data_IF_696042539799
#
_entry.id   IF_696042539799
#
_cell.length_a   1.000
_cell.length_b   1.000
_cell.length_c   1.000
_cell.angle_alpha   90.00
_cell.angle_beta   90.00
_cell.angle_gamma   90.00
#
_symmetry.space_group_name_H-M   'P 1'
#
loop_
_entity.id
_entity.type
_entity.pdbx_description
1 polymer ?
#
# COMPACT_ATOMS: atom_id res chain seq x y z
N UNK A 1 12.25 -3.01 3.59
CA UNK A 1 11.30 -2.46 2.94
C UNK A 1 11.79 -1.16 1.58
N UNK A 2 12.38 -1.58 0.67
CA UNK A 2 12.52 0.05 0.08
C UNK A 2 10.99 0.63 -1.12
N UNK A 3 10.67 1.70 -0.83
CA UNK A 3 9.60 2.80 -0.61
C UNK A 3 8.89 1.83 -2.34
N UNK A 4 10.07 2.18 -3.51
CA UNK A 4 9.01 1.68 -4.80
C UNK A 4 8.90 0.17 -5.01
N UNK A 5 9.34 -0.66 -4.25
CA UNK A 5 9.27 -2.45 -3.70
C UNK A 5 7.27 -1.54 -3.01
N UNK A 6 7.02 -1.32 -1.91
CA UNK A 6 6.11 -1.00 -1.22
C UNK A 6 4.92 -0.64 -2.31
N UNK A 7 5.20 0.65 -3.18
CA UNK A 7 4.20 0.78 -4.06
C UNK A 7 3.76 0.16 -4.87
N UNK A 8 4.56 -0.83 -5.71
CA UNK A 8 4.38 -1.74 -6.63
C UNK A 8 3.39 -2.73 -5.65
N UNK A 9 3.51 -3.29 -4.69
CA UNK A 9 2.88 -4.13 -3.60
C UNK A 9 1.82 -3.76 -3.62
N UNK A 10 1.54 -2.19 -3.06
CA UNK A 10 0.29 -1.95 -3.40
C UNK A 10 -0.50 -1.53 -4.26
N UNK A 11 0.14 -1.10 -5.55
CA UNK A 11 -0.66 -0.87 -6.71
C UNK A 11 -0.96 -2.36 -7.25
N UNK A 12 -0.58 -3.19 -7.21
CA UNK A 12 -0.53 -4.90 -7.47
C UNK A 12 -1.70 -5.37 -6.86
N UNK A 13 -1.87 -5.22 -5.32
CA UNK A 13 -3.04 -5.31 -4.57
C UNK A 13 -4.22 -4.80 -4.72
N UNK A 14 -4.80 -3.50 -4.96
CA UNK A 14 -5.08 -2.61 -5.66
C UNK A 14 -5.95 -3.12 -7.12
N UNK A 15 -4.88 -3.56 -8.13
CA UNK A 15 -5.31 -3.69 -9.06
C UNK A 15 -6.22 -5.32 -9.13
N UNK A 16 -5.83 -5.82 -8.23
CA UNK A 16 -6.14 -7.34 -8.02
C UNK A 16 -7.85 -7.24 -7.39
N UNK A 17 -7.72 -6.74 -6.31
CA UNK A 17 -8.61 -6.61 -5.63
C UNK A 17 -10.12 -5.33 -5.68
N UNK A 18 -9.66 -4.57 -7.18
CA UNK A 18 -10.47 -2.95 -7.14
C UNK A 18 -10.95 -2.20 -5.96
N UNK A 19 -10.55 -2.60 -5.12
CA UNK A 19 -10.59 -2.25 -3.23
C UNK A 19 -9.88 -2.90 -2.41
N UNK A 20 -9.31 -2.19 -1.67
CA UNK A 20 -7.96 -3.04 -0.18
C UNK A 20 -8.08 -1.92 0.95
N UNK A 21 -8.46 -2.49 1.60
CA UNK A 21 -8.44 -1.79 3.22
C UNK A 21 -6.98 -1.24 3.31
N UNK A 22 -6.24 -0.29 4.19
CA UNK A 22 -5.43 0.15 4.38
C UNK A 22 -5.05 -0.24 5.47
N UNK A 23 -5.64 -1.14 6.50
CA UNK A 23 -5.76 -2.10 7.95
C UNK A 23 -4.77 -3.01 7.46
N UNK A 24 -5.46 -3.92 5.75
CA UNK A 24 -5.06 -4.97 5.88
C UNK A 24 -3.38 -4.63 5.42
N UNK A 25 -3.15 -3.42 4.56
CA UNK A 25 -1.83 -3.38 3.55
C UNK A 25 -1.02 -3.21 4.68
N UNK A 26 -1.20 -2.27 5.75
CA UNK A 26 -0.54 -2.24 6.92
C UNK A 26 0.05 -3.43 7.46
N UNK A 27 -0.81 -4.16 7.98
CA UNK A 27 -0.63 -5.41 8.37
C UNK A 27 0.39 -6.44 7.56
N UNK A 28 -0.12 -6.06 6.23
CA UNK A 28 0.91 -7.27 5.46
C UNK A 28 2.29 -6.78 5.15
N UNK A 29 2.28 -5.66 4.82
CA UNK A 29 3.91 -4.85 4.71
C UNK A 29 4.64 -4.53 6.03
N UNK A 30 3.48 -4.52 7.16
CA UNK A 30 4.62 -4.19 8.33
C UNK A 30 4.70 -3.04 8.41
N UNK A 31 4.00 -1.69 7.96
CA UNK A 31 4.08 -0.21 7.91
C UNK A 31 2.92 -0.06 8.82
N UNK A 32 2.96 1.21 9.13
CA UNK A 32 1.98 2.17 9.56
C UNK A 32 1.32 2.41 8.72
N UNK A 33 -0.52 2.75 9.07
CA UNK A 33 -1.17 3.11 7.99
C UNK A 33 -1.33 4.69 7.27
N UNK A 34 -0.40 5.30 8.51
CA UNK A 34 0.24 6.40 7.57
C UNK A 34 1.20 6.74 6.84
N UNK A 35 1.69 5.55 6.40
CA UNK A 35 2.59 4.59 5.51
C UNK A 35 2.41 4.65 3.99
N UNK A 36 0.91 3.70 4.34
CA UNK A 36 0.44 3.23 3.16
C UNK A 36 -0.52 4.48 2.44
N UNK A 37 -1.11 5.29 3.66
CA UNK A 37 -1.53 6.63 3.02
C UNK A 37 -0.68 7.20 2.14
N UNK A 38 0.27 7.68 2.61
CA UNK A 38 1.24 8.43 2.15
C UNK A 38 2.01 7.69 0.55
N UNK A 39 1.69 6.52 1.08
CA UNK A 39 2.23 5.98 -0.52
C UNK A 39 1.31 5.98 -1.68
N UNK A 40 -0.38 6.02 -0.87
CA UNK A 40 -1.08 6.07 -1.98
C UNK A 40 -1.40 7.95 -2.56
N UNK A 41 -1.33 8.48 -1.24
CA UNK A 41 -1.04 9.74 -2.22
C UNK A 41 -0.37 10.03 -3.19
N UNK A 42 1.13 9.80 -3.27
CA UNK A 42 2.09 9.77 -4.14
C UNK A 42 1.85 9.19 -5.04
N UNK A 43 0.94 8.45 -5.54
CA UNK A 43 1.05 7.20 -6.73
C UNK A 43 -0.66 8.01 -7.54
N UNK A 44 -0.82 9.02 -7.02
CA UNK A 44 -2.05 9.77 -7.73
C UNK A 44 -1.35 11.16 -8.72
#
# INVERSE_FOLDING_TARGET
MLKRERQAHILREVNIHNKVLITDLSQKLQVSEDTIRRDLQELA
#
